data_IF_657576079889
#
_entry.id   IF_657576079889
#
_cell.length_a   1.000
_cell.length_b   1.000
_cell.length_c   1.000
_cell.angle_alpha   90.00
_cell.angle_beta   90.00
_cell.angle_gamma   90.00
#
_symmetry.space_group_name_H-M   'P 1'
#
loop_
_entity.id
_entity.type
_entity.pdbx_description
1 polymer ?
#
# COMPACT_ATOMS: atom_id res chain seq x y z
N UNK A 1 12.50 -16.80 13.49
CA UNK A 1 12.54 -15.73 13.65
C UNK A 1 11.22 -14.70 13.61
N UNK A 2 10.79 -13.89 13.98
CA UNK A 2 9.60 -12.96 13.44
C UNK A 2 10.02 -12.39 12.12
N UNK A 3 9.61 -12.32 10.80
CA UNK A 3 9.43 -11.40 10.14
C UNK A 3 8.92 -10.01 10.48
N UNK A 4 9.78 -9.20 9.87
CA UNK A 4 9.17 -8.00 10.48
C UNK A 4 9.24 -7.12 8.88
N UNK A 5 8.79 -6.17 8.50
CA UNK A 5 8.48 -5.56 6.78
C UNK A 5 8.24 -4.07 7.58
N UNK A 6 9.30 -2.95 6.58
CA UNK A 6 8.24 -1.81 6.78
C UNK A 6 7.19 -1.46 6.38
N UNK A 7 6.16 -0.38 7.50
CA UNK A 7 4.86 -0.56 7.15
C UNK A 7 4.79 1.08 6.93
N UNK A 8 5.47 1.81 6.95
CA UNK A 8 5.46 3.56 6.57
C UNK A 8 6.15 3.97 7.55
N UNK A 9 6.04 5.70 7.81
CA UNK A 9 6.51 6.56 8.50
C UNK A 9 5.83 6.92 9.99
N UNK A 10 6.36 7.21 10.68
CA UNK A 10 5.63 7.77 12.16
C UNK A 10 4.74 8.90 11.62
N UNK A 11 3.38 8.96 12.03
CA UNK A 11 2.46 9.81 12.09
C UNK A 11 2.67 10.95 12.45
N UNK A 12 3.65 11.10 13.65
CA UNK A 12 4.15 12.47 14.14
C UNK A 12 5.05 13.49 12.69
N UNK A 13 4.77 14.10 12.39
CA UNK A 13 4.99 15.06 11.82
C UNK A 13 6.62 15.42 11.88
N UNK A 14 7.13 15.52 13.62
CA UNK A 14 7.83 16.22 13.77
C UNK A 14 9.06 14.84 13.84
N UNK A 15 8.40 13.60 14.15
CA UNK A 15 9.22 12.71 13.69
C UNK A 15 9.93 11.81 12.64
N UNK A 16 8.48 11.47 11.25
CA UNK A 16 8.65 10.88 10.52
C UNK A 16 9.86 9.67 10.20
N UNK A 17 10.29 8.92 11.40
CA UNK A 17 11.05 7.75 11.17
C UNK A 17 10.10 6.58 10.32
N UNK A 18 10.64 5.89 9.54
CA UNK A 18 10.35 4.96 9.63
C UNK A 18 9.95 3.78 10.23
N UNK A 19 8.87 3.33 10.10
CA UNK A 19 8.22 2.14 11.04
C UNK A 19 8.30 0.76 10.33
N UNK A 20 8.78 -0.19 11.71
CA UNK A 20 8.28 -1.79 10.89
C UNK A 20 7.57 -2.34 11.81
N UNK A 21 6.93 -3.60 11.06
CA UNK A 21 5.71 -4.40 12.70
C UNK A 21 6.20 -5.67 11.99
N UNK A 22 5.94 -6.73 12.77
CA UNK A 22 5.61 -7.94 12.24
C UNK A 22 4.60 -8.00 11.89
N UNK A 23 4.35 -9.45 10.79
CA UNK A 23 3.71 -9.87 9.85
C UNK A 23 2.35 -9.83 10.84
N UNK A 24 1.16 -9.02 10.92
CA UNK A 24 -0.37 -9.97 11.78
C UNK A 24 -0.18 -8.84 12.79
N UNK A 25 1.00 -7.71 13.00
CA UNK A 25 0.81 -7.04 14.20
C UNK A 25 -0.19 -6.13 13.83
N UNK A 26 -1.26 -5.76 15.00
CA UNK A 26 -1.95 -4.60 14.65
C UNK A 26 -1.54 -3.36 15.37
N UNK A 27 -0.72 -3.33 16.34
CA UNK A 27 -0.15 -1.75 16.73
C UNK A 27 1.15 -1.63 16.13
N UNK A 28 1.50 -0.95 16.90
CA UNK A 28 3.20 -0.34 16.99
C UNK A 28 3.60 0.78 17.56
N UNK A 29 4.41 0.80 18.60
CA UNK A 29 4.95 1.70 18.83
C UNK A 29 6.52 2.84 18.12
N UNK A 30 6.35 3.99 17.72
CA UNK A 30 7.52 4.40 17.56
C UNK A 30 8.60 4.58 18.63
N UNK A 31 9.81 3.88 18.12
CA UNK A 31 11.08 3.65 19.29
C UNK A 31 11.65 4.93 19.07
N UNK A 32 11.32 6.19 18.40
CA UNK A 32 11.96 7.05 18.41
C UNK A 32 11.24 8.43 19.55
N UNK A 33 9.97 8.46 18.85
CA UNK A 33 9.47 9.77 19.93
C UNK A 33 7.97 8.59 20.67
N UNK A 34 8.11 7.62 20.74
CA UNK A 34 7.30 7.15 21.95
C UNK A 34 5.43 6.72 21.65
N UNK A 35 5.18 6.98 20.67
CA UNK A 35 4.36 6.67 20.04
C UNK A 35 3.10 5.83 19.76
N UNK A 36 2.16 5.56 20.02
CA UNK A 36 1.82 4.20 19.54
C UNK A 36 0.42 4.26 18.69
N UNK A 37 0.70 3.71 17.76
CA UNK A 37 -0.24 3.51 16.39
C UNK A 37 -1.00 2.35 15.69
N UNK A 38 -2.24 2.55 15.65
CA UNK A 38 -2.42 1.43 14.86
C UNK A 38 -1.92 1.24 13.53
N UNK A 39 -1.82 -0.47 13.45
CA UNK A 39 -0.84 -0.80 11.88
C UNK A 39 -1.26 -0.02 10.52
N UNK A 40 -2.47 -0.39 10.65
CA UNK A 40 -3.55 0.37 9.32
C UNK A 40 -3.26 1.78 9.33
N UNK A 41 -2.90 2.82 10.32
CA UNK A 41 -3.23 3.74 9.86
C UNK A 41 -1.82 4.56 9.51
N UNK A 42 -1.00 3.91 9.66
CA UNK A 42 0.72 3.81 9.35
C UNK A 42 0.88 3.23 7.92
N UNK A 43 -0.28 2.47 7.70
CA UNK A 43 -0.50 1.92 5.85
C UNK A 43 -1.16 3.01 5.35
N UNK A 44 -1.86 3.28 5.76
CA UNK A 44 -2.79 4.59 4.95
C UNK A 44 -2.35 5.95 4.92
N UNK A 45 -1.20 6.10 5.77
CA UNK A 45 -0.30 7.21 6.01
C UNK A 45 0.70 7.20 4.40
N UNK A 46 1.44 5.81 4.86
CA UNK A 46 2.02 5.68 3.45
C UNK A 46 1.48 5.09 1.85
N UNK A 47 0.44 4.66 1.81
CA UNK A 47 -0.56 4.43 0.49
C UNK A 47 -0.98 6.17 -0.03
N UNK A 48 -1.49 7.17 1.22
CA UNK A 48 -1.34 8.40 1.06
C UNK A 48 0.06 9.03 -0.05
N UNK A 49 1.13 8.87 0.79
CA UNK A 49 2.37 9.10 0.09
C UNK A 49 2.49 8.54 -1.09
N UNK A 50 2.30 7.56 -1.37
CA UNK A 50 2.42 6.86 -2.75
C UNK A 50 1.60 7.53 -3.75
N UNK A 51 0.56 7.45 -3.45
CA UNK A 51 -0.67 8.28 -4.04
C UNK A 51 -0.23 9.72 -4.89
N UNK A 52 0.39 10.29 -3.55
CA UNK A 52 0.42 11.90 -4.46
C UNK A 52 1.88 11.63 -5.13
N UNK A 53 2.78 10.94 -4.70
CA UNK A 53 4.48 10.95 -5.45
C UNK A 53 4.20 9.89 -6.77
N UNK A 54 3.20 9.02 -7.13
CA UNK A 54 2.77 8.63 -8.36
C UNK A 54 3.61 7.64 -8.45
N UNK A 55 3.58 6.68 -7.15
CA UNK A 55 4.85 5.54 -7.13
C UNK A 55 4.05 4.33 -7.96
N UNK A 56 4.37 3.64 -8.57
CA UNK A 56 3.82 2.38 -9.40
C UNK A 56 4.36 0.75 -8.47
N UNK A 57 3.89 -0.13 -8.44
CA UNK A 57 4.07 -1.27 -7.91
C UNK A 57 3.17 -2.67 -9.04
N UNK A 58 4.07 -3.58 -8.45
CA UNK A 58 3.59 -4.84 -9.49
C UNK A 58 1.61 -5.16 -8.91
N UNK A 59 1.12 -5.79 -9.11
CA UNK A 59 -0.42 -5.88 -8.69
C UNK A 59 -0.52 -6.86 -7.79
N UNK A 60 0.58 -7.83 -7.40
CA UNK A 60 0.41 -8.52 -6.24
C UNK A 60 0.72 -7.18 -4.54
N UNK A 61 1.63 -6.56 -5.23
CA UNK A 61 1.94 -5.77 -4.32
C UNK A 61 1.02 -4.39 -3.98
N UNK A 62 0.52 -3.91 -4.98
CA UNK A 62 -0.39 -2.90 -5.24
C UNK A 62 -1.77 -3.74 -4.46
N UNK A 63 -2.17 -5.03 -3.93
CA UNK A 63 -3.28 -6.12 -3.58
C UNK A 63 -2.62 -5.61 -2.17
N UNK A 64 -1.32 -6.34 -2.22
CA UNK A 64 -1.23 -6.88 -0.38
C UNK A 64 -1.17 -4.94 0.26
N UNK A 65 -0.89 -4.15 0.09
CA UNK A 65 -0.61 -2.59 0.63
C UNK A 65 -2.61 -2.07 0.84
N UNK A 66 -3.10 -2.42 -0.51
CA UNK A 66 -4.47 -2.07 -0.40
C UNK A 66 -5.17 -2.97 0.49
N UNK A 67 -5.03 -4.04 0.79
CA UNK A 67 -5.58 -5.23 2.01
C UNK A 67 -4.81 -4.75 3.43
N UNK A 68 -3.90 -4.05 3.53
CA UNK A 68 -3.26 -3.63 4.82
C UNK A 68 -4.35 -2.24 5.38
N UNK A 69 -4.36 -1.51 4.27
CA UNK A 69 -5.30 -0.81 4.80
C UNK A 69 -6.76 -0.80 4.60
N UNK A 70 -7.18 -2.06 4.95
CA UNK A 70 -8.51 -2.35 4.72
C UNK A 70 -9.62 -2.18 3.58
N UNK A 71 -8.77 -2.14 2.57
CA UNK A 71 -9.45 -2.82 1.42
C UNK A 71 -9.55 -4.07 0.44
N UNK A 72 -10.64 -4.02 -0.04
CA UNK A 72 -10.64 -6.02 -0.46
C UNK A 72 -10.00 -5.68 -1.60
N UNK A 73 -9.06 -5.87 -2.04
CA UNK A 73 -8.31 -6.55 -3.45
C UNK A 73 -7.16 -7.40 -3.68
N UNK A 74 -7.18 -7.89 -4.54
CA UNK A 74 -5.88 -9.05 -4.98
C UNK A 74 -5.85 -8.94 -6.39
N UNK A 75 -4.70 -9.53 -6.77
CA UNK A 75 -4.21 -9.37 -7.75
C UNK A 75 -4.60 -9.66 -9.19
N UNK A 76 -5.79 -10.99 -8.90
CA UNK A 76 -6.16 -11.20 -10.06
C UNK A 76 -7.23 -10.21 -10.26
N UNK A 77 -7.87 -9.45 -9.04
CA UNK A 77 -8.47 -8.69 -9.38
C UNK A 77 -8.14 -7.03 -10.53
N UNK A 78 -7.08 -6.63 -10.19
CA UNK A 78 -6.09 -5.98 -10.74
C UNK A 78 -6.05 -6.49 -12.52
N UNK A 79 -5.72 -7.36 -12.40
CA UNK A 79 -5.62 -8.08 -14.01
C UNK A 79 -6.99 -8.40 -14.61
N UNK A 80 -7.70 -8.54 -14.03
CA UNK A 80 -8.95 -8.02 -14.56
C UNK A 80 -9.41 -6.88 -15.39
N UNK A 81 -9.20 -5.95 -14.74
CA UNK A 81 -9.01 -4.61 -14.41
C UNK A 81 -8.41 -4.33 -16.12
N UNK A 82 -6.82 -4.93 -15.89
CA UNK A 82 -6.32 -4.37 -16.83
C UNK A 82 -6.94 -5.21 -18.47
N UNK A 83 -7.29 -6.13 -18.55
CA UNK A 83 -8.01 -6.97 -19.25
C UNK A 83 -9.13 -5.86 -20.30
N UNK A 84 -9.61 -6.08 -19.36
CA UNK A 84 -11.15 -4.46 -19.79
C UNK A 84 -10.95 -3.50 -20.19
N UNK A 85 -9.23 -2.92 -19.88
CA UNK A 85 -8.91 -1.49 -19.93
C UNK A 85 -9.57 -0.70 -19.44
N UNK A 86 -9.13 -0.83 -18.08
CA UNK A 86 -9.74 0.38 -17.07
C UNK A 86 -8.64 0.20 -15.93
N UNK A 87 -7.34 -0.51 -16.38
CA UNK A 87 -6.36 0.16 -15.63
C UNK A 87 -5.03 -0.14 -16.59
N UNK A 88 -4.09 0.70 -16.40
CA UNK A 88 -3.31 0.28 -17.70
C UNK A 88 -1.75 0.30 -17.19
N UNK A 89 -0.86 -0.39 -17.45
CA UNK A 89 0.60 -0.33 -16.75
C UNK A 89 1.35 0.71 -17.32
N UNK A 90 2.37 1.12 -16.36
CA UNK A 90 2.91 2.28 -16.62
C UNK A 90 4.84 2.39 -17.17
N UNK A 91 5.14 0.62 -16.34
CA UNK A 91 6.44 0.65 -16.99
C UNK A 91 6.19 -0.89 -16.30
N UNK A 92 7.42 -1.82 -16.42
CA UNK A 92 7.65 -3.04 -15.99
C UNK A 92 8.97 -3.13 -14.94
N UNK A 93 8.78 -4.29 -14.17
CA UNK A 93 10.37 -3.94 -13.12
C UNK A 93 11.29 -5.07 -14.00
N UNK A 94 12.40 -5.20 -13.05
CA UNK A 94 13.65 -6.02 -13.38
C UNK A 94 13.28 -7.26 -14.11
N UNK A 95 12.02 -8.12 -13.37
CA UNK A 95 11.54 -9.04 -13.64
C UNK A 95 10.71 -9.46 -15.17
N UNK A 96 10.63 -8.19 -15.63
CA UNK A 96 9.45 -8.03 -16.41
C UNK A 96 7.89 -7.69 -16.42
N UNK A 97 7.83 -7.76 -15.06
CA UNK A 97 6.34 -7.82 -14.63
C UNK A 97 5.95 -6.41 -14.84
N UNK A 98 4.74 -6.08 -15.41
CA UNK A 98 3.74 -4.88 -15.17
C UNK A 98 3.96 -4.11 -13.72
N UNK A 99 4.17 -2.73 -13.93
CA UNK A 99 3.87 -2.21 -13.11
C UNK A 99 2.40 -0.96 -13.02
N UNK A 100 1.90 -1.52 -11.99
CA UNK A 100 0.36 0.47 -12.11
C UNK A 100 0.43 1.38 -10.87
N UNK A 101 0.59 2.28 -11.29
CA UNK A 101 0.37 3.70 -10.51
C UNK A 101 -0.40 2.98 -9.24
N UNK A 102 0.05 3.07 -8.14
CA UNK A 102 -0.80 2.83 -6.95
C UNK A 102 -2.10 3.83 -7.11
N UNK A 103 -2.30 5.00 -7.45
CA UNK A 103 -3.52 6.20 -7.55
C UNK A 103 -4.36 5.71 -8.20
N UNK A 104 -3.92 4.89 -9.41
CA UNK A 104 -5.06 4.35 -10.82
C UNK A 104 -5.54 2.97 -10.05
N UNK A 105 -5.15 1.91 -9.26
CA UNK A 105 -5.68 0.98 -8.83
C UNK A 105 -6.55 1.76 -7.52
N UNK A 106 -5.89 2.44 -6.57
CA UNK A 106 -7.07 3.09 -5.56
C UNK A 106 -8.07 3.29 -6.12
N UNK A 107 -7.94 4.34 -7.55
CA UNK A 107 -9.41 4.86 -7.74
C UNK A 107 -10.06 4.03 -8.58
N UNK A 108 -9.98 2.47 -9.05
CA UNK A 108 -10.70 1.64 -9.35
C UNK A 108 -11.51 0.82 -8.27
N UNK A 109 -10.53 0.37 -6.98
CA UNK A 109 -11.14 0.03 -5.85
C UNK A 109 -12.32 1.20 -5.56
N UNK A 110 -11.83 2.41 -5.16
CA UNK A 110 -13.29 3.31 -4.97
C UNK A 110 -14.43 3.05 -5.59
N UNK A 111 -13.94 3.17 -7.15
CA UNK A 111 -15.16 3.14 -7.80
C UNK A 111 -16.03 1.96 -7.63
N UNK A 112 -15.30 0.55 -7.71
CA UNK A 112 -16.01 -0.63 -7.34
C UNK A 112 -16.92 -0.36 -6.44
N UNK A 113 -16.74 -0.09 -5.18
CA UNK A 113 -16.93 0.18 -3.89
C UNK A 113 -17.97 1.60 -3.72
N UNK A 114 -18.05 2.21 -4.49
CA UNK A 114 -18.89 3.30 -4.66
C UNK A 114 -20.57 2.96 -5.63
N UNK A 115 -21.49 2.77 -4.98
CA UNK A 115 -22.96 2.58 -5.26
C UNK A 115 -23.70 3.45 -5.17
#
# INVERSE_FOLDING_TARGET
>A
PPSRHGIGRCLNPLCGVELSAEVGAVSVDCPVCGNAYRVVDVRLGFLRECIESGRAFTAGECAELLRECGFQCNANTIRSWRKRGRLQPVGENDKGRPLYRLSDVHRQVLRRDSI
#
